data_IF_221089681561
#
_entry.id   IF_221089681561
#
_cell.length_a   1.000
_cell.length_b   1.000
_cell.length_c   1.000
_cell.angle_alpha   90.00
_cell.angle_beta   90.00
_cell.angle_gamma   90.00
#
_symmetry.space_group_name_H-M   'P 1'
#
loop_
_entity.id
_entity.type
_entity.pdbx_description
1 polymer ?
#
# COMPACT_ATOMS: atom_id res chain seq x y z
N UNK A 1 -0.99 9.51 -46.78
CA UNK A 1 -2.20 9.93 -46.71
C UNK A 1 -2.21 11.55 -47.41
N UNK A 2 -0.90 12.62 -47.46
CA UNK A 2 -0.79 13.62 -47.93
C UNK A 2 -0.54 13.14 -49.85
N UNK A 3 0.49 12.31 -49.69
CA UNK A 3 1.04 11.68 -51.14
C UNK A 3 -0.70 11.37 -52.20
N UNK A 4 -1.24 10.63 -51.56
CA UNK A 4 -2.12 9.58 -52.56
C UNK A 4 -3.16 11.04 -52.91
N UNK A 5 -3.88 11.84 -51.63
CA UNK A 5 -4.46 13.25 -51.78
C UNK A 5 -3.92 14.11 -53.00
N UNK A 6 -2.50 14.38 -53.24
CA UNK A 6 -2.36 15.14 -53.76
C UNK A 6 -2.18 14.61 -55.41
N UNK A 7 -2.07 12.92 -55.34
CA UNK A 7 -2.01 12.47 -56.87
C UNK A 7 -3.42 12.91 -57.22
N UNK A 8 -4.04 12.37 -56.13
CA UNK A 8 -5.62 12.47 -56.32
C UNK A 8 -6.18 14.44 -57.20
N UNK A 9 -5.85 15.40 -56.46
CA UNK A 9 -6.29 16.59 -56.57
C UNK A 9 -5.40 16.56 -58.17
N UNK A 10 -4.33 16.71 -58.10
CA UNK A 10 -3.65 16.92 -59.68
C UNK A 10 -4.70 16.09 -61.15
N UNK A 11 -4.86 14.43 -60.76
CA UNK A 11 -5.39 14.01 -61.53
C UNK A 11 -7.24 14.88 -61.45
N UNK A 12 -7.66 15.38 -60.74
CA UNK A 12 -9.08 16.11 -61.00
C UNK A 12 -8.81 17.03 -61.43
N UNK A 13 -7.55 18.20 -61.40
CA UNK A 13 -7.09 19.46 -62.17
C UNK A 13 -7.22 19.16 -63.51
N UNK A 14 -6.54 17.90 -63.93
CA UNK A 14 -6.19 17.60 -65.02
C UNK A 14 -7.72 17.28 -66.25
N UNK A 15 -8.25 16.53 -65.72
CA UNK A 15 -9.45 16.22 -66.11
C UNK A 15 -10.86 17.09 -66.24
N UNK A 16 -10.99 17.59 -64.62
CA UNK A 16 -11.46 18.74 -64.92
C UNK A 16 -11.34 19.94 -65.53
N UNK A 17 -9.99 20.09 -65.54
CA UNK A 17 -9.39 21.49 -66.80
C UNK A 17 -9.97 21.07 -67.75
N UNK A 18 -9.70 19.49 -68.92
CA UNK A 18 -10.32 19.17 -70.05
C UNK A 18 -11.80 19.48 -70.31
N UNK A 19 -12.76 19.40 -68.92
CA UNK A 19 -14.24 19.79 -69.13
C UNK A 19 -14.80 20.60 -69.54
N UNK A 20 -13.60 21.58 -68.36
CA UNK A 20 -14.05 23.01 -68.93
C UNK A 20 -13.68 23.99 -70.00
N UNK A 21 -12.83 23.09 -70.93
CA UNK A 21 -12.58 23.29 -72.19
C UNK A 21 -13.20 23.35 -73.32
N UNK A 22 -13.82 21.89 -72.93
CA UNK A 22 -14.86 21.24 -73.60
C UNK A 22 -16.28 21.69 -73.78
N UNK A 23 -16.32 22.55 -72.73
CA UNK A 23 -17.48 23.21 -72.47
C UNK A 23 -19.03 22.18 -71.32
N UNK A 24 -17.93 21.58 -70.82
CA UNK A 24 -18.86 20.22 -70.15
C UNK A 24 -19.58 20.64 -69.09
N UNK A 25 -18.57 21.64 -67.73
CA UNK A 25 -18.35 22.21 -66.99
C UNK A 25 -18.37 23.37 -66.83
N UNK A 26 -18.47 23.98 -65.66
CA UNK A 26 -17.80 25.62 -65.88
C UNK A 26 -17.01 25.56 -64.77
N UNK A 27 -16.01 26.77 -64.66
CA UNK A 27 -14.73 26.84 -64.03
C UNK A 27 -14.77 27.01 -62.83
N UNK A 28 -16.36 27.88 -62.35
CA UNK A 28 -16.60 28.03 -60.99
C UNK A 28 -16.92 26.20 -60.58
N UNK A 29 -17.29 25.47 -61.05
CA UNK A 29 -17.77 24.49 -60.78
C UNK A 29 -17.09 23.53 -60.55
N UNK A 30 -15.96 23.78 -61.11
CA UNK A 30 -14.27 22.99 -60.81
C UNK A 30 -13.81 23.10 -59.63
N UNK A 31 -14.14 24.23 -59.19
CA UNK A 31 -13.35 25.47 -57.90
C UNK A 31 -14.04 24.69 -56.65
N UNK A 32 -15.76 24.90 -57.15
CA UNK A 32 -16.49 24.37 -56.00
C UNK A 32 -15.80 22.86 -55.45
N UNK A 33 -16.00 22.02 -56.39
CA UNK A 33 -15.89 20.51 -56.53
C UNK A 33 -14.27 20.53 -55.39
N UNK A 34 -12.94 21.16 -56.34
CA UNK A 34 -11.65 21.16 -55.39
C UNK A 34 -12.03 21.36 -53.92
N UNK A 35 -12.80 22.72 -53.49
CA UNK A 35 -13.35 22.93 -52.42
C UNK A 35 -13.81 22.55 -51.46
N UNK A 36 -14.86 21.17 -51.75
CA UNK A 36 -15.48 20.51 -51.21
C UNK A 36 -14.74 19.04 -51.12
N UNK A 37 -13.95 18.56 -51.97
CA UNK A 37 -12.50 17.66 -51.61
C UNK A 37 -11.98 17.53 -50.78
N UNK A 38 -11.13 18.78 -50.93
CA UNK A 38 -10.39 19.34 -49.41
C UNK A 38 -11.08 19.37 -47.99
N UNK A 39 -11.79 19.89 -48.33
CA UNK A 39 -12.68 20.18 -47.09
C UNK A 39 -13.48 19.05 -46.18
N UNK A 40 -13.70 17.47 -47.29
CA UNK A 40 -14.03 16.68 -46.73
C UNK A 40 -13.00 15.89 -46.35
N UNK A 41 -11.52 15.48 -46.39
CA UNK A 41 -10.23 15.35 -45.81
C UNK A 41 -10.00 15.53 -44.37
N UNK A 42 -10.47 17.11 -43.85
CA UNK A 42 -10.26 17.63 -42.69
C UNK A 42 -11.13 16.42 -41.36
N UNK A 43 -12.52 16.53 -41.60
CA UNK A 43 -13.59 15.63 -40.69
C UNK A 43 -12.85 14.49 -40.97
N UNK A 44 -12.21 14.00 -41.66
CA UNK A 44 -11.42 12.48 -41.76
C UNK A 44 -10.42 12.45 -40.86
N UNK A 45 -9.74 13.30 -40.80
CA UNK A 45 -8.59 13.19 -40.03
C UNK A 45 -8.88 13.45 -38.67
N UNK A 46 -10.12 14.28 -38.22
CA UNK A 46 -10.52 14.79 -36.57
C UNK A 46 -11.68 13.22 -36.57
N UNK A 47 -11.98 12.44 -37.20
CA UNK A 47 -12.74 10.97 -36.62
C UNK A 47 -11.63 10.37 -36.49
N UNK A 48 -10.26 10.14 -37.36
CA UNK A 48 -9.41 9.16 -36.94
C UNK A 48 -8.67 9.51 -35.58
N UNK A 49 -8.63 10.86 -35.51
CA UNK A 49 -7.60 11.42 -34.11
C UNK A 49 -8.54 10.98 -33.01
N UNK A 50 -10.14 11.00 -32.82
CA UNK A 50 -11.04 10.69 -31.94
C UNK A 50 -10.94 9.41 -31.65
N UNK A 51 -11.02 8.58 -32.71
CA UNK A 51 -10.73 6.77 -32.55
C UNK A 51 -9.38 6.27 -31.63
N UNK A 52 -8.51 7.37 -31.96
CA UNK A 52 -7.17 6.86 -31.25
C UNK A 52 -7.18 7.53 -30.11
N UNK A 53 -7.88 8.61 -29.86
CA UNK A 53 -8.10 9.04 -28.08
C UNK A 53 -9.14 8.21 -27.28
N UNK A 54 -9.97 7.53 -27.94
CA UNK A 54 -11.21 6.64 -27.22
C UNK A 54 -10.03 5.43 -26.91
N UNK A 55 -9.41 5.08 -27.91
CA UNK A 55 -8.74 3.83 -27.68
C UNK A 55 -7.50 3.79 -26.84
N UNK A 56 -6.89 5.03 -26.28
CA UNK A 56 -6.03 5.33 -25.45
C UNK A 56 -6.63 5.46 -23.70
N UNK A 57 -8.27 6.30 -24.17
CA UNK A 57 -8.61 5.87 -22.86
C UNK A 57 -9.25 4.49 -22.45
N UNK A 58 -9.95 3.80 -23.25
CA UNK A 58 -10.12 2.32 -22.94
C UNK A 58 -8.89 1.55 -22.66
N UNK A 59 -7.52 1.65 -22.55
CA UNK A 59 -6.66 1.36 -22.40
C UNK A 59 -6.05 1.50 -20.71
N UNK A 60 -6.47 2.84 -20.90
CA UNK A 60 -6.13 3.55 -19.75
C UNK A 60 -7.29 3.14 -18.26
N UNK A 61 -8.08 2.77 -19.19
CA UNK A 61 -9.38 2.27 -18.31
C UNK A 61 -9.38 1.19 -17.61
N UNK A 62 -8.78 0.56 -18.73
CA UNK A 62 -8.75 -0.90 -18.28
C UNK A 62 -7.50 -1.21 -17.40
N UNK A 63 -6.69 -0.67 -17.43
CA UNK A 63 -5.43 -0.59 -15.98
C UNK A 63 -5.82 -0.29 -15.12
N UNK A 64 -6.88 0.59 -14.86
CA UNK A 64 -7.39 0.99 -13.85
C UNK A 64 -7.96 0.15 -12.79
N UNK A 65 -9.12 -0.42 -13.79
CA UNK A 65 -10.21 -1.76 -13.71
C UNK A 65 -9.62 -3.05 -12.84
N UNK A 66 -8.06 -3.52 -13.97
CA UNK A 66 -7.80 -3.82 -13.60
C UNK A 66 -6.61 -3.92 -11.85
N UNK A 67 -6.40 -2.78 -11.42
CA UNK A 67 -6.06 -2.86 -9.92
C UNK A 67 -7.26 -2.75 -9.30
N UNK A 68 -8.95 -2.26 -9.53
CA UNK A 68 -9.82 -2.26 -8.76
C UNK A 68 -10.52 -3.54 -8.39
N UNK A 69 -10.22 -4.45 -9.97
CA UNK A 69 -11.06 -5.79 -9.46
C UNK A 69 -9.54 -6.64 -9.17
N UNK A 70 -8.84 -6.70 -8.82
CA UNK A 70 -7.58 -7.47 -7.50
C UNK A 70 -8.41 -8.13 -6.53
N UNK A 71 -8.17 -9.21 -6.92
CA UNK A 71 -8.86 -10.26 -5.58
C UNK A 71 -8.37 -9.91 -4.48
N UNK A 72 -9.29 -9.70 -3.58
CA UNK A 72 -8.56 -9.71 -1.75
C UNK A 72 -7.50 -10.96 -1.50
N UNK A 73 -6.41 -11.36 -1.34
CA UNK A 73 -5.75 -12.37 -1.34
C UNK A 73 -6.28 -13.02 0.01
N UNK A 74 -6.61 -12.26 1.14
CA UNK A 74 -6.84 -12.79 2.49
C UNK A 74 -8.65 -12.30 2.66
N UNK A 75 -9.53 -13.14 2.63
CA UNK A 75 -10.66 -13.09 2.94
C UNK A 75 -11.08 -13.48 4.54
N UNK A 76 -12.04 -12.84 5.07
CA UNK A 76 -12.85 -13.42 5.91
C UNK A 76 -13.79 -14.89 5.51
N UNK A 77 -13.26 -16.02 6.55
CA UNK A 77 -14.24 -16.67 6.10
C UNK A 77 -15.85 -16.49 6.19
N UNK A 78 -16.43 -17.33 5.24
CA UNK A 78 -18.18 -17.06 5.40
C UNK A 78 -18.84 -16.80 6.78
N UNK A 79 -18.20 -17.77 8.05
CA UNK A 79 -18.33 -18.04 9.02
C UNK A 79 -17.93 -17.21 10.68
N UNK A 80 -16.65 -16.48 9.58
CA UNK A 80 -15.78 -16.28 10.63
C UNK A 80 -16.16 -15.26 11.97
N UNK A 81 -16.13 -16.13 12.94
CA UNK A 81 -16.38 -14.99 14.25
C UNK A 81 -15.71 -13.74 15.26
N UNK A 82 -15.93 -12.83 15.16
CA UNK A 82 -15.06 -11.95 16.01
C UNK A 82 -14.26 -12.74 17.09
N UNK A 83 -12.87 -12.54 17.31
CA UNK A 83 -11.90 -13.12 18.36
C UNK A 83 -12.57 -12.39 19.59
N UNK A 84 -12.42 -13.11 21.06
CA UNK A 84 -13.29 -12.09 21.75
C UNK A 84 -11.59 -11.58 22.57
N UNK A 85 -11.81 -10.82 23.92
CA UNK A 85 -10.35 -10.29 24.22
C UNK A 85 -9.97 -11.17 24.59
N UNK A 86 -8.82 -11.63 24.35
CA UNK A 86 -7.74 -12.75 24.44
C UNK A 86 -6.85 -12.41 25.31
N UNK A 87 -6.11 -13.79 26.12
CA UNK A 87 -5.15 -13.71 27.08
C UNK A 87 -3.87 -13.83 26.15
N UNK A 88 -3.57 -14.28 25.38
CA UNK A 88 -2.29 -13.85 24.41
C UNK A 88 -1.43 -15.28 24.32
N UNK A 89 -2.21 -16.37 24.40
CA UNK A 89 -1.71 -17.62 24.10
C UNK A 89 -1.59 -18.09 22.76
N UNK A 90 0.12 -17.96 22.05
CA UNK A 90 -0.28 -18.39 20.38
C UNK A 90 0.51 -19.48 20.27
N UNK A 91 0.57 -20.42 19.50
CA UNK A 91 0.78 -21.82 19.14
C UNK A 91 0.54 -21.61 17.59
N UNK A 92 2.00 -22.25 17.22
CA UNK A 92 2.27 -22.26 15.94
C UNK A 92 2.23 -23.70 15.77
N UNK A 93 1.50 -24.28 15.05
CA UNK A 93 1.41 -26.06 14.78
C UNK A 93 1.56 -26.17 13.70
N UNK A 94 2.91 -27.24 13.30
CA UNK A 94 3.18 -27.77 11.70
C UNK A 94 3.10 -26.92 10.87
N UNK A 95 3.43 -25.36 10.70
CA UNK A 95 2.84 -24.22 10.09
C UNK A 95 4.39 -24.37 9.32
N UNK A 96 3.78 -24.41 7.67
CA UNK A 96 4.32 -24.23 6.61
C UNK A 96 4.32 -23.16 5.90
N UNK A 97 4.77 -22.17 5.09
CA UNK A 97 4.66 -21.36 4.51
C UNK A 97 5.66 -21.28 3.39
N UNK A 98 4.95 -20.80 2.05
CA UNK A 98 5.86 -20.37 1.09
C UNK A 98 4.72 -18.71 0.49
N UNK A 99 6.00 -17.85 -0.12
CA UNK A 99 5.56 -16.53 -0.67
C UNK A 99 4.78 -17.29 -2.10
N UNK A 100 5.74 -17.78 -3.04
CA UNK A 100 6.24 -18.94 -4.07
C UNK A 100 5.91 -20.13 -3.92
N UNK A 101 4.56 -20.94 -4.27
CA UNK A 101 4.74 -22.61 -4.24
C UNK A 101 5.89 -23.26 -4.85
N UNK A 102 7.11 -22.69 -4.93
CA UNK A 102 8.52 -23.75 -5.36
C UNK A 102 9.46 -23.22 -4.43
N UNK A 103 9.17 -22.12 -3.68
CA UNK A 103 10.20 -21.57 -2.57
C UNK A 103 9.59 -21.26 -1.16
N UNK A 104 9.70 -22.80 -0.69
CA UNK A 104 9.20 -23.00 1.31
C UNK A 104 10.45 -21.98 1.85
N UNK A 105 9.66 -21.04 2.54
CA UNK A 105 10.74 -20.36 3.91
C UNK A 105 10.41 -21.07 5.16
N UNK A 106 9.22 -21.39 5.70
CA UNK A 106 8.54 -22.14 6.57
C UNK A 106 8.05 -23.57 6.41
N UNK A 107 8.72 -24.56 7.26
CA UNK A 107 8.61 -25.43 6.87
C UNK A 107 8.68 -26.81 8.12
N UNK A 108 7.23 -27.06 8.70
CA UNK A 108 7.10 -27.61 9.96
C UNK A 108 7.40 -26.85 11.31
N UNK A 109 6.81 -25.33 11.40
CA UNK A 109 7.60 -24.92 12.48
C UNK A 109 6.46 -24.73 13.76
N UNK A 110 6.78 -24.90 14.62
CA UNK A 110 5.99 -25.70 15.85
C UNK A 110 6.70 -24.65 16.98
N UNK A 111 6.01 -23.96 17.77
CA UNK A 111 6.05 -23.08 18.96
C UNK A 111 4.80 -22.31 19.54
N UNK A 112 5.19 -22.32 21.23
CA UNK A 112 4.14 -21.88 21.94
C UNK A 112 4.46 -20.56 22.32
N UNK A 113 3.57 -19.95 22.76
CA UNK A 113 4.24 -18.30 23.66
C UNK A 113 2.89 -18.53 24.40
N UNK A 114 3.28 -18.54 25.73
CA UNK A 114 2.13 -18.05 26.83
C UNK A 114 1.76 -16.63 27.05
N UNK A 115 0.79 -16.31 28.16
CA UNK A 115 0.55 -14.84 27.97
C UNK A 115 1.61 -14.54 29.10
N UNK A 116 2.19 -12.85 29.02
CA UNK A 116 3.20 -12.26 29.85
C UNK A 116 4.65 -12.89 29.22
N UNK A 117 4.73 -13.87 28.23
CA UNK A 117 6.11 -14.56 27.84
C UNK A 117 6.48 -14.01 26.60
N UNK A 118 7.77 -13.32 26.78
CA UNK A 118 8.57 -12.84 26.32
C UNK A 118 9.32 -13.89 24.89
N UNK A 119 8.95 -14.63 23.74
CA UNK A 119 9.93 -15.06 23.01
C UNK A 119 10.49 -14.64 21.84
N UNK A 120 11.52 -14.73 21.80
CA UNK A 120 12.60 -13.97 20.73
C UNK A 120 13.08 -15.34 19.42
N UNK A 121 12.69 -14.68 18.62
CA UNK A 121 13.34 -15.43 17.04
C UNK A 121 14.71 -15.38 16.69
N UNK A 122 15.36 -15.98 16.63
CA UNK A 122 16.71 -16.16 16.33
C UNK A 122 17.51 -17.04 15.04
N UNK A 123 17.77 -16.26 14.29
CA UNK A 123 18.41 -16.77 13.18
C UNK A 123 19.07 -16.14 12.27
N UNK A 124 19.82 -16.41 11.32
CA UNK A 124 20.52 -15.34 9.65
C UNK A 124 19.03 -15.09 9.58
N UNK A 125 19.93 -14.10 8.18
CA UNK A 125 19.21 -13.23 7.18
C UNK A 125 18.55 -14.31 6.26
N UNK A 126 17.00 -14.25 5.85
CA UNK A 126 16.35 -15.43 5.46
C UNK A 126 15.97 -16.44 6.29
N UNK A 127 16.14 -16.70 7.65
CA UNK A 127 15.72 -17.83 8.10
C UNK A 127 14.22 -18.02 8.23
N UNK A 128 13.15 -16.85 7.66
CA UNK A 128 11.99 -16.68 7.77
C UNK A 128 11.11 -15.80 9.22
N UNK A 129 12.12 -15.31 10.14
CA UNK A 129 11.27 -14.81 11.23
C UNK A 129 10.73 -13.42 10.92
N UNK A 130 10.43 -12.21 10.30
CA UNK A 130 9.69 -11.84 9.70
C UNK A 130 8.49 -12.38 8.51
N UNK A 131 8.17 -13.73 7.86
CA UNK A 131 7.63 -14.32 7.50
C UNK A 131 6.67 -14.76 9.02
N UNK A 132 7.54 -15.01 10.09
CA UNK A 132 6.60 -15.19 11.39
C UNK A 132 5.77 -14.35 11.92
N UNK A 133 6.57 -13.34 11.73
CA UNK A 133 5.77 -12.26 12.04
C UNK A 133 4.64 -11.51 11.34
N UNK A 134 4.61 -11.96 10.41
CA UNK A 134 3.79 -11.43 8.87
C UNK A 134 2.64 -12.40 9.19
N UNK A 135 2.70 -13.56 9.44
CA UNK A 135 1.74 -14.69 9.58
C UNK A 135 0.22 -14.53 10.70
N UNK A 136 1.00 -13.85 11.64
CA UNK A 136 0.56 -13.89 13.35
C UNK A 136 -0.86 -12.72 12.71
N UNK A 137 -0.12 -11.39 12.49
CA UNK A 137 -1.86 -10.98 11.94
C UNK A 137 -2.55 -11.01 10.53
N UNK A 138 -2.29 -12.26 10.49
CA UNK A 138 -3.00 -12.91 9.10
C UNK A 138 -2.63 -11.90 7.54
N UNK A 139 -1.27 -11.52 7.45
CA UNK A 139 -1.25 -10.73 6.26
C UNK A 139 -1.55 -12.30 5.15
N UNK A 140 -0.67 -13.13 5.27
CA UNK A 140 -0.84 -14.39 4.36
C UNK A 140 -1.56 -15.18 5.23
N UNK A 141 -1.89 -16.28 4.92
CA UNK A 141 -2.53 -17.67 5.36
C UNK A 141 -1.35 -18.55 5.05
N UNK A 142 -1.44 -19.53 6.21
CA UNK A 142 -0.30 -20.36 5.89
C UNK A 142 -0.66 -21.60 5.10
N UNK A 143 0.46 -22.28 4.34
CA UNK A 143 0.24 -23.15 3.38
C UNK A 143 -0.22 -24.74 4.00
N UNK A 144 0.25 -24.66 5.50
CA UNK A 144 -0.02 -26.14 5.73
C UNK A 144 0.27 -25.74 7.19
N UNK A 145 -0.94 -26.66 8.37
CA UNK A 145 -0.66 -26.27 9.89
C UNK A 145 -1.44 -24.77 10.04
N UNK A 146 -1.65 -24.74 10.97
CA UNK A 146 -2.41 -23.47 11.38
C UNK A 146 -1.49 -22.96 12.75
N UNK A 147 -2.08 -21.81 13.17
CA UNK A 147 -1.81 -20.43 13.81
C UNK A 147 -2.91 -20.66 14.98
N UNK A 148 -2.56 -20.62 16.33
CA UNK A 148 -3.86 -20.82 16.97
C UNK A 148 -3.59 -19.65 18.15
N UNK A 149 -4.83 -19.39 18.67
CA UNK A 149 -4.42 -18.13 19.79
C UNK A 149 -5.50 -18.10 20.87
N UNK A 150 -5.78 -18.44 21.68
CA UNK A 150 -6.25 -18.77 22.91
C UNK A 150 -7.16 -19.97 22.26
N UNK A 151 -6.64 -21.06 21.49
CA UNK A 151 -7.78 -22.18 20.98
C UNK A 151 -8.33 -21.84 20.30
N UNK A 152 -8.21 -20.63 19.44
CA UNK A 152 -8.83 -20.17 17.90
C UNK A 152 -8.30 -20.16 16.92
N UNK A 153 -8.17 -20.87 16.10
CA UNK A 153 -7.57 -20.33 14.54
C UNK A 153 -7.61 -19.24 13.78
N UNK A 154 -6.57 -18.48 13.79
CA UNK A 154 -6.71 -17.35 13.12
C UNK A 154 -7.46 -16.92 11.87
N UNK A 155 -7.84 -18.32 11.42
CA UNK A 155 -8.44 -18.33 9.82
C UNK A 155 -9.99 -18.32 10.33
N UNK A 156 -10.34 -18.90 11.06
CA UNK A 156 -11.98 -18.74 11.67
C UNK A 156 -12.21 -17.69 12.05
N UNK A 157 -11.66 -16.32 12.22
CA UNK A 157 -11.58 -15.44 13.25
C UNK A 157 -11.59 -14.31 11.85
N UNK A 158 -12.59 -13.10 12.26
CA UNK A 158 -12.61 -11.91 11.23
C UNK A 158 -11.35 -10.89 11.86
N UNK A 159 -10.68 -10.55 10.63
CA UNK A 159 -9.33 -10.14 10.20
C UNK A 159 -9.45 -8.79 11.49
N UNK A 160 -10.34 -7.77 11.33
CA UNK A 160 -10.19 -6.81 12.19
C UNK A 160 -10.30 -7.49 13.64
N UNK A 161 -11.09 -8.37 14.65
CA UNK A 161 -11.08 -8.43 15.75
C UNK A 161 -9.65 -9.41 15.92
N UNK A 162 -8.90 -9.93 15.26
CA UNK A 162 -7.64 -10.56 15.20
C UNK A 162 -6.47 -9.25 15.09
N UNK A 163 -6.41 -8.65 14.00
CA UNK A 163 -5.60 -7.40 14.23
C UNK A 163 -5.71 -6.15 15.63
N UNK A 164 -6.75 -6.21 16.30
CA UNK A 164 -7.06 -5.51 17.59
C UNK A 164 -6.18 -5.56 18.45
N UNK A 165 -6.53 -7.41 18.54
CA UNK A 165 -5.28 -7.59 19.48
C UNK A 165 -3.72 -8.16 19.05
N UNK A 166 -3.48 -7.19 18.30
CA UNK A 166 -2.03 -7.88 17.90
C UNK A 166 -1.23 -6.51 17.73
N UNK A 167 -0.55 -6.39 18.20
CA UNK A 167 0.14 -5.03 17.58
C UNK A 167 1.72 -5.55 17.30
N UNK A 168 1.85 -4.19 15.98
CA UNK A 168 2.96 -4.22 15.97
C UNK A 168 4.24 -3.42 15.47
N UNK A 169 5.30 -3.32 15.68
CA UNK A 169 6.54 -2.17 16.02
C UNK A 169 7.85 -2.64 14.53
N UNK A 170 7.26 -2.23 13.38
CA UNK A 170 8.23 -2.68 12.20
C UNK A 170 9.78 -2.41 12.31
N UNK A 171 10.24 -2.63 11.56
CA UNK A 171 12.28 -2.74 11.47
C UNK A 171 12.15 -1.29 10.65
N UNK A 172 11.54 -1.07 10.06
CA UNK A 172 11.31 0.05 9.19
C UNK A 172 9.90 0.54 9.47
N UNK A 173 10.07 1.99 10.55
CA UNK A 173 9.20 2.73 11.31
C UNK A 173 8.69 3.67 9.93
N UNK A 174 7.13 3.35 9.79
CA UNK A 174 6.61 3.94 8.91
C UNK A 174 5.66 5.08 9.27
N UNK A 175 5.69 6.57 9.45
CA UNK A 175 5.53 8.06 9.73
C UNK A 175 4.24 7.92 8.92
N UNK A 176 3.22 8.63 9.26
CA UNK A 176 2.12 9.60 8.22
C UNK A 176 2.59 10.20 7.70
N UNK A 177 2.40 11.53 7.06
CA UNK A 177 2.28 12.35 6.74
C UNK A 177 1.05 13.24 7.82
N UNK A 178 1.62 14.08 8.51
CA UNK A 178 0.44 15.10 9.49
C UNK A 178 1.21 15.32 10.84
N UNK A 179 0.78 15.60 12.19
CA UNK A 179 1.46 15.98 13.14
C UNK A 179 1.90 14.55 14.09
N UNK A 180 2.94 14.75 14.75
CA UNK A 180 3.42 13.71 15.67
C UNK A 180 2.37 13.34 16.23
N UNK A 181 1.64 13.92 17.19
CA UNK A 181 0.35 13.62 17.77
C UNK A 181 -0.77 12.68 17.13
N UNK A 182 -1.02 13.42 15.26
CA UNK A 182 -1.97 12.07 14.68
C UNK A 182 -1.30 10.86 14.44
N UNK A 183 0.14 11.18 15.00
CA UNK A 183 1.15 9.90 14.09
C UNK A 183 0.65 8.81 15.57
N UNK A 184 1.11 9.29 17.11
CA UNK A 184 0.94 8.89 18.07
C UNK A 184 -0.74 8.10 18.33
N UNK A 185 -1.73 9.06 17.92
CA UNK A 185 -3.31 8.57 18.09
C UNK A 185 -3.63 7.95 17.15
N UNK A 186 -3.05 7.61 16.34
CA UNK A 186 -3.31 6.13 15.05
C UNK A 186 -3.45 5.03 15.63
N UNK A 187 -2.70 5.02 16.78
CA UNK A 187 -2.31 3.40 17.84
C UNK A 187 -3.91 3.45 18.09
N UNK A 188 -4.61 4.30 19.12
CA UNK A 188 -6.12 4.12 18.86
C UNK A 188 -6.76 5.88 18.93
N UNK A 189 -7.66 5.67 17.97
CA UNK A 189 -8.23 7.25 17.68
C UNK A 189 -9.33 7.70 18.25
N UNK A 190 -9.66 6.95 19.46
CA UNK A 190 -10.49 7.32 20.71
C UNK A 190 -9.84 7.65 21.71
N UNK A 191 -8.30 7.89 21.82
CA UNK A 191 -7.54 7.77 22.89
C UNK A 191 -7.93 9.67 22.95
N UNK A 192 -7.82 9.72 24.56
CA UNK A 192 -7.33 11.09 24.84
C UNK A 192 -5.78 11.48 24.96
N UNK A 193 -5.78 13.25 24.93
CA UNK A 193 -4.59 13.77 24.43
C UNK A 193 -4.05 12.97 26.03
N UNK A 194 -4.45 13.07 27.50
CA UNK A 194 -3.56 12.50 28.17
C UNK A 194 -3.09 11.32 28.25
N UNK A 195 -3.88 10.46 27.37
CA UNK A 195 -3.21 9.20 27.15
C UNK A 195 -2.38 9.21 25.95
N UNK A 196 -2.46 9.62 25.06
CA UNK A 196 -1.84 9.97 23.81
C UNK A 196 -0.04 10.82 24.92
N UNK A 197 -0.34 11.41 25.44
CA UNK A 197 1.21 11.83 26.45
C UNK A 197 1.40 11.41 27.37
N UNK A 198 0.71 10.16 27.80
CA UNK A 198 1.17 9.12 28.81
C UNK A 198 2.15 7.95 28.13
N UNK A 199 1.31 7.77 26.96
CA UNK A 199 2.20 6.82 25.63
C UNK A 199 3.07 7.22 25.54
N UNK A 200 3.74 8.16 25.10
CA UNK A 200 4.50 8.86 24.51
C UNK A 200 6.04 8.82 25.91
N UNK A 201 5.47 9.80 27.06
CA UNK A 201 6.07 9.33 28.19
C UNK A 201 6.41 7.89 28.42
N UNK A 202 5.97 6.54 28.07
CA UNK A 202 6.14 5.55 28.10
C UNK A 202 7.35 4.85 27.73
N UNK A 203 7.45 5.69 25.98
CA UNK A 203 8.24 5.27 25.43
C UNK A 203 9.06 6.51 25.06
N UNK A 204 9.66 6.86 25.95
CA UNK A 204 10.53 7.93 26.19
C UNK A 204 10.38 9.03 24.96
N UNK A 205 9.46 9.41 23.87
CA UNK A 205 9.09 9.84 22.89
C UNK A 205 8.90 11.43 23.89
N UNK A 206 8.23 12.11 24.60
CA UNK A 206 7.73 13.50 25.22
C UNK A 206 9.06 14.34 25.12
N UNK A 207 9.76 14.19 25.42
CA UNK A 207 11.40 15.16 25.74
C UNK A 207 11.67 15.95 24.36
N UNK A 208 11.75 14.73 23.67
CA UNK A 208 12.24 14.92 21.85
C UNK A 208 11.24 15.49 21.78
N UNK A 209 9.96 14.98 21.54
CA UNK A 209 9.17 15.88 21.31
C UNK A 209 8.53 17.24 21.54
N UNK A 210 8.66 17.72 22.91
CA UNK A 210 8.88 19.20 23.51
C UNK A 210 10.13 20.05 23.18
N UNK A 211 10.73 19.53 22.55
CA UNK A 211 12.10 20.67 21.84
C UNK A 211 11.65 20.53 20.32
N UNK A 212 10.57 19.86 19.85
CA UNK A 212 10.92 19.90 18.45
C UNK A 212 9.74 21.51 18.19
N UNK A 213 10.02 22.29 17.45
CA UNK A 213 9.29 23.55 16.97
C UNK A 213 8.11 23.79 17.48
N UNK A 214 7.03 23.36 17.45
CA UNK A 214 5.80 23.16 17.84
C UNK A 214 5.19 22.02 18.64
N UNK A 215 6.13 20.91 18.94
CA UNK A 215 5.62 20.02 20.38
C UNK A 215 5.11 18.86 19.25
N UNK A 216 3.81 18.26 20.39
CA UNK A 216 3.39 17.60 19.14
C UNK A 216 2.42 17.79 17.96
N UNK A 217 2.05 18.92 17.78
CA UNK A 217 1.52 19.70 16.76
C UNK A 217 2.85 19.96 15.47
N UNK A 218 4.15 19.95 15.81
CA UNK A 218 5.17 19.73 14.90
C UNK A 218 4.58 18.92 13.86
N UNK A 219 4.58 19.62 12.35
CA UNK A 219 4.11 18.66 11.10
C UNK A 219 5.73 17.55 10.52
N UNK A 220 4.92 16.23 10.13
CA UNK A 220 5.64 16.07 9.92
C UNK A 220 6.04 15.48 8.61
N UNK A 221 7.01 15.56 7.78
CA UNK A 221 7.24 15.27 6.22
C UNK A 221 6.81 13.88 5.99
N UNK A 222 6.74 13.27 4.75
CA UNK A 222 6.94 12.26 4.30
C UNK A 222 7.49 11.05 5.12
N UNK A 223 7.29 10.25 5.52
CA UNK A 223 7.91 9.38 6.35
C UNK A 223 8.25 10.04 7.32
N UNK A 224 8.32 10.49 8.09
CA UNK A 224 9.39 11.48 8.90
C UNK A 224 10.36 12.18 8.77
N UNK A 225 10.74 12.84 7.50
CA UNK A 225 12.04 12.41 7.10
C UNK A 225 12.67 13.86 8.21
N UNK A 226 11.93 14.69 8.65
CA UNK A 226 12.48 15.61 9.54
C UNK A 226 12.71 15.06 10.76
N UNK A 227 12.89 14.09 11.54
CA UNK A 227 13.26 13.59 12.21
C UNK A 227 14.03 12.34 12.43
N UNK A 228 15.24 12.07 13.82
CA UNK A 228 15.89 10.78 13.36
C UNK A 228 15.23 9.77 13.51
N UNK A 229 16.13 8.03 13.42
CA UNK A 229 15.74 7.06 13.21
C UNK A 229 15.12 6.47 14.39
N UNK A 230 15.89 7.13 15.39
CA UNK A 230 15.61 6.51 16.91
C UNK A 230 14.30 7.56 17.52
N UNK A 231 14.22 8.93 17.17
CA UNK A 231 12.94 9.37 17.18
C UNK A 231 11.74 8.90 16.56
N UNK A 232 11.75 8.38 15.39
CA UNK A 232 11.14 7.99 14.39
C UNK A 232 10.28 6.10 14.88
N UNK A 233 11.49 5.82 15.63
CA UNK A 233 10.99 4.55 16.19
C UNK A 233 10.25 4.82 17.82
N UNK A 234 10.45 5.68 18.13
CA UNK A 234 10.28 5.87 19.87
C UNK A 234 8.60 6.54 19.48
N UNK A 235 8.21 7.15 18.62
CA UNK A 235 6.94 7.04 18.10
C UNK A 235 5.83 5.94 17.83
N UNK A 236 6.77 5.42 17.33
CA UNK A 236 6.13 3.67 16.76
C UNK A 236 5.76 3.03 18.08
N UNK A 237 6.55 2.88 19.10
CA UNK A 237 6.74 2.66 20.42
C UNK A 237 5.45 2.99 20.80
N UNK A 238 5.33 4.99 21.21
CA UNK A 238 4.02 4.87 21.85
C UNK A 238 2.59 4.41 21.11
N UNK A 239 2.88 4.46 19.67
CA UNK A 239 1.61 4.03 19.02
C UNK A 239 1.27 2.59 19.30
N UNK A 240 2.43 1.70 19.64
CA UNK A 240 2.10 0.59 19.73
C UNK A 240 1.55 -0.03 21.64
N UNK A 241 2.17 1.47 22.23
CA UNK A 241 1.52 1.07 23.61
C UNK A 241 0.36 1.83 23.75
N UNK A 242 -0.18 2.77 22.78
CA UNK A 242 -1.33 3.69 23.31
C UNK A 242 -2.71 2.42 22.73
N UNK A 243 -2.02 1.64 21.53
CA UNK A 243 -3.01 0.18 21.32
C UNK A 243 -3.24 -0.20 22.22
N UNK A 244 -1.99 -0.57 23.13
CA UNK A 244 -2.29 -1.74 24.30
C UNK A 244 -2.89 -3.27 24.13
N UNK A 245 -2.51 -3.75 23.08
CA UNK A 245 -2.55 -5.20 22.47
C UNK A 245 -1.92 -6.25 23.14
N UNK A 246 -2.82 -7.40 23.37
CA UNK A 246 -2.33 -8.57 24.36
C UNK A 246 -1.32 -9.10 23.38
N UNK A 247 -1.14 -9.20 22.60
CA UNK A 247 0.46 -9.53 21.56
C UNK A 247 0.66 -8.75 21.08
N UNK A 248 2.51 -8.44 21.25
CA UNK A 248 2.90 -7.79 20.57
C UNK A 248 4.16 -8.23 19.39
N UNK A 249 4.21 -7.52 18.35
CA UNK A 249 5.53 -7.96 17.63
C UNK A 249 6.20 -7.23 17.43
N UNK A 250 7.69 -7.44 17.56
CA UNK A 250 8.70 -6.16 17.66
C UNK A 250 10.02 -6.97 16.55
N UNK A 251 10.08 -6.65 15.58
CA UNK A 251 10.68 -7.19 14.21
C UNK A 251 11.93 -5.78 14.12
N UNK A 252 12.68 -6.74 14.70
CA UNK A 252 14.26 -5.54 14.44
C UNK A 252 14.27 -4.27 14.98
N UNK A 253 13.20 -3.83 16.22
CA UNK A 253 12.93 -2.52 16.97
C UNK A 253 13.89 -1.88 16.48
N UNK A 254 15.41 -2.48 17.26
CA UNK A 254 16.49 -1.51 17.52
C UNK A 254 17.95 -1.70 16.33
N UNK A 255 18.10 -2.65 15.67
CA UNK A 255 18.55 -2.88 14.34
C UNK A 255 19.76 -1.63 13.80
N UNK A 256 18.68 -0.41 13.59
CA UNK A 256 18.94 0.94 12.78
C UNK A 256 19.47 2.18 13.62
N UNK A 257 19.77 1.63 15.02
CA UNK A 257 19.45 3.01 16.32
C UNK A 257 21.51 3.03 16.90
N UNK A 258 21.84 4.03 16.79
CA UNK A 258 22.79 4.39 17.72
C UNK A 258 22.46 3.60 18.73
N UNK A 259 24.01 3.21 19.56
CA UNK A 259 23.85 3.01 21.41
C UNK A 259 23.55 3.28 22.16
N UNK A 260 23.05 4.54 22.29
CA UNK A 260 22.36 5.83 23.01
C UNK A 260 20.83 5.57 22.88
N UNK A 261 20.81 5.77 21.76
CA UNK A 261 19.25 5.68 21.33
C UNK A 261 18.53 4.15 21.12
N UNK A 262 19.51 3.67 21.16
CA UNK A 262 18.94 1.39 21.54
C UNK A 262 18.62 1.66 22.77
N UNK A 263 19.49 1.81 23.51
CA UNK A 263 19.51 1.82 25.24
C UNK A 263 17.78 2.38 25.51
N UNK A 264 17.22 3.63 25.05
CA UNK A 264 16.00 4.41 25.35
C UNK A 264 15.25 3.66 25.03
N UNK A 265 14.90 3.22 23.50
CA UNK A 265 14.49 2.31 23.28
C UNK A 265 14.10 0.96 23.86
N UNK A 266 15.12 -0.30 24.23
CA UNK A 266 14.95 -0.61 25.02
C UNK A 266 14.23 -0.86 26.16
N UNK A 267 14.71 0.70 26.87
CA UNK A 267 13.77 0.60 28.38
C UNK A 267 12.66 1.39 28.18
N UNK A 268 12.19 1.25 27.28
CA UNK A 268 10.84 1.51 26.48
C UNK A 268 10.01 0.39 26.47
N UNK A 269 10.77 -0.56 25.80
CA UNK A 269 10.35 -1.61 25.51
C UNK A 269 10.17 -2.72 26.31
N UNK A 270 10.83 -2.42 27.73
CA UNK A 270 10.78 -3.26 28.92
C UNK A 270 9.72 -2.93 29.86
N UNK A 271 9.12 -1.98 29.08
CA UNK A 271 7.68 -1.67 30.23
C UNK A 271 6.74 -1.91 29.45
N UNK A 272 6.79 -2.25 27.74
CA UNK A 272 5.33 -3.53 27.59
C UNK A 272 5.29 -4.31 28.15
#
# INVERSE_FOLDING_TARGET
IEFVAAIGVTMILWYGGNSVIDGDITAGALVAFLTYAVNISNPIKRLSKVIANIQRALAAADRVFDVLDLPELIQNAPAAKQLPHVKGNVSFQNVSFAYNADEPILDNVCFEATPGQVVALVGPSGAGKSTVASLLPRFYDVTSGSIIIDGCDIRDVTMESLREQVGIVPQETMLFNGTVYDNILYGRLDATEEEVMAASKAANAHNFIMELPNGYETQLGDRGVNISGGQRQRIAIARAILKNPQILILDEATSALDTESERVVQDALDRL
#
